data_IF_241348053527
#
_entry.id   IF_241348053527
#
_cell.length_a   1.000
_cell.length_b   1.000
_cell.length_c   1.000
_cell.angle_alpha   90.00
_cell.angle_beta   90.00
_cell.angle_gamma   90.00
#
_symmetry.space_group_name_H-M   'P 1'
#
loop_
_entity.id
_entity.type
_entity.pdbx_description
1 polymer ?
#
# COMPACT_ATOMS: atom_id res chain seq x y z
N UNK A 1 20.30 9.65 15.97
CA UNK A 1 19.64 8.45 15.56
C UNK A 1 20.29 7.09 15.95
N UNK A 2 19.57 6.00 16.52
CA UNK A 2 20.12 4.73 16.77
C UNK A 2 20.12 4.07 15.37
N UNK A 3 21.30 3.06 15.30
CA UNK A 3 21.21 2.01 14.50
C UNK A 3 20.14 1.23 13.67
N UNK A 4 19.48 0.76 14.96
CA UNK A 4 18.04 0.13 14.61
C UNK A 4 16.86 1.27 13.83
N UNK A 5 17.03 2.55 14.17
CA UNK A 5 16.12 3.55 13.41
C UNK A 5 16.90 3.30 12.35
N UNK A 6 18.14 3.47 11.79
CA UNK A 6 18.88 3.85 10.60
C UNK A 6 18.12 2.23 9.87
N UNK A 7 18.24 0.89 10.21
CA UNK A 7 18.07 0.37 10.15
C UNK A 7 16.59 0.18 8.82
N UNK A 8 15.67 0.88 10.13
CA UNK A 8 14.45 0.69 9.58
C UNK A 8 13.74 1.43 8.31
N UNK A 9 14.24 2.87 8.51
CA UNK A 9 14.89 4.05 7.70
C UNK A 9 14.79 3.05 5.94
N UNK A 10 16.30 2.40 6.08
CA UNK A 10 16.68 1.76 5.06
C UNK A 10 15.52 0.84 4.62
N UNK A 11 14.96 -0.22 5.27
CA UNK A 11 14.23 -1.22 4.93
C UNK A 11 12.68 -0.65 4.53
N UNK A 12 12.14 0.25 4.73
CA UNK A 12 11.14 1.43 4.09
C UNK A 12 11.24 1.71 2.94
N UNK A 13 12.34 2.85 2.93
CA UNK A 13 13.23 2.81 1.96
C UNK A 13 13.16 2.13 0.53
N UNK A 14 13.33 0.71 0.48
CA UNK A 14 13.92 -0.42 -0.21
C UNK A 14 12.25 -0.51 -0.91
N UNK A 15 11.16 -0.46 0.33
CA UNK A 15 10.27 -0.97 -0.39
C UNK A 15 9.61 0.13 -0.95
N UNK A 16 9.99 1.15 -0.91
CA UNK A 16 9.37 2.53 -1.53
C UNK A 16 10.28 2.46 -2.93
N UNK A 17 11.10 2.13 -3.24
CA UNK A 17 12.09 1.70 -4.22
C UNK A 17 11.28 0.87 -5.38
N UNK A 18 11.32 -0.38 -4.67
CA UNK A 18 10.99 -1.32 -5.49
C UNK A 18 9.35 -1.17 -6.17
N UNK A 19 8.61 -0.52 -5.16
CA UNK A 19 7.07 -0.28 -5.33
C UNK A 19 6.98 0.84 -6.65
N UNK A 20 8.13 1.65 -6.68
CA UNK A 20 7.92 2.38 -8.37
C UNK A 20 8.72 1.68 -9.29
N UNK A 21 9.66 0.70 -9.35
CA UNK A 21 10.29 -0.14 -9.94
C UNK A 21 9.22 -1.05 -10.94
N UNK A 22 8.67 -2.17 -9.41
CA UNK A 22 7.63 -3.08 -10.15
C UNK A 22 6.09 -2.65 -10.86
N UNK A 23 6.02 -0.92 -10.64
CA UNK A 23 5.05 -0.45 -11.54
C UNK A 23 5.69 0.39 -12.96
N UNK A 24 6.85 0.46 -12.60
CA UNK A 24 7.49 1.77 -13.88
C UNK A 24 6.91 0.76 -15.37
N UNK A 25 6.46 1.68 -16.23
CA UNK A 25 6.23 1.51 -17.65
C UNK A 25 4.85 0.47 -17.82
N UNK A 26 4.07 0.15 -16.63
CA UNK A 26 3.23 -0.48 -16.61
C UNK A 26 1.84 0.92 -16.98
N UNK A 27 0.51 0.10 -17.90
CA UNK A 27 -0.23 1.35 -18.17
C UNK A 27 -1.61 0.81 -17.02
N UNK A 28 -2.08 1.27 -16.32
CA UNK A 28 -3.63 1.11 -15.94
C UNK A 28 -4.04 -0.46 -16.26
N UNK A 29 -4.51 -0.33 -17.21
CA UNK A 29 -4.88 -1.58 -17.76
C UNK A 29 -4.29 -3.28 -17.31
N UNK A 30 -2.82 -3.01 -17.67
CA UNK A 30 -1.62 -4.08 -17.23
C UNK A 30 -1.38 -3.98 -15.57
N UNK A 31 -1.71 -2.90 -15.01
CA UNK A 31 -1.82 -2.92 -13.15
C UNK A 31 -3.09 -4.00 -12.65
N UNK A 32 -4.47 -3.85 -13.69
CA UNK A 32 -5.19 -4.18 -13.42
C UNK A 32 -5.53 -5.71 -13.68
N UNK A 33 -4.67 -6.33 -14.39
CA UNK A 33 -4.74 -7.49 -14.50
C UNK A 33 -4.75 -8.75 -13.40
N UNK A 34 -5.45 -9.26 -13.55
CA UNK A 34 -5.50 -10.72 -13.39
C UNK A 34 -5.50 -11.82 -13.63
N UNK A 35 -4.17 -12.68 -13.28
CA UNK A 35 -3.46 -13.98 -14.31
C UNK A 35 -4.43 -15.16 -14.06
N UNK A 36 -4.81 -15.21 -13.07
CA UNK A 36 -6.15 -16.66 -12.91
C UNK A 36 -7.53 -16.01 -11.54
N UNK A 37 -7.70 -17.04 -11.42
CA UNK A 37 -8.87 -16.35 -10.44
C UNK A 37 -8.65 -16.42 -8.69
N UNK A 38 -7.64 -17.20 -8.29
CA UNK A 38 -6.83 -16.32 -7.33
C UNK A 38 -5.77 -15.78 -7.13
N UNK A 39 -5.35 -14.88 -8.12
CA UNK A 39 -4.80 -13.89 -8.17
C UNK A 39 -5.12 -12.78 -7.83
N UNK A 40 -4.17 -11.99 -6.84
CA UNK A 40 -4.29 -10.64 -7.04
C UNK A 40 -3.88 -9.65 -7.85
N UNK A 41 -4.77 -8.52 -8.16
CA UNK A 41 -3.66 -7.86 -9.68
C UNK A 41 -2.70 -7.00 -8.96
N UNK A 42 -1.86 -6.26 -9.46
CA UNK A 42 -0.59 -5.76 -9.22
C UNK A 42 -0.68 -4.50 -8.31
N UNK A 43 -2.13 -4.23 -9.09
CA UNK A 43 -2.71 -2.43 -8.34
C UNK A 43 -3.28 -2.93 -6.99
N UNK A 44 -3.80 -4.35 -6.90
CA UNK A 44 -4.61 -4.72 -5.72
C UNK A 44 -3.18 -4.77 -4.36
N UNK A 45 -1.93 -5.52 -4.82
CA UNK A 45 -0.85 -6.03 -4.72
C UNK A 45 0.07 -4.40 -3.79
N UNK A 46 0.10 -3.40 -4.77
CA UNK A 46 0.56 -2.50 -3.95
C UNK A 46 -0.08 -1.18 -3.08
N UNK A 47 -1.49 -1.24 -3.38
CA UNK A 47 -2.47 -0.65 -2.57
C UNK A 47 -2.35 -1.37 -0.71
N UNK A 48 -2.77 -2.80 -1.35
CA UNK A 48 -2.78 -3.83 -0.09
C UNK A 48 -1.83 -3.09 0.96
N UNK A 49 -0.39 -3.49 0.28
CA UNK A 49 1.06 -3.42 0.69
C UNK A 49 1.17 -1.90 1.63
N UNK A 50 0.71 -1.12 0.92
CA UNK A 50 1.12 0.25 1.28
C UNK A 50 -0.16 0.94 2.27
N UNK A 51 -1.46 0.11 2.26
CA UNK A 51 -2.64 0.49 3.05
C UNK A 51 -2.04 -0.28 4.43
N UNK A 52 -1.27 -1.85 4.60
CA UNK A 52 -0.97 -1.64 5.67
C UNK A 52 0.28 -0.92 6.32
N UNK A 53 1.22 -0.54 5.45
CA UNK A 53 2.18 0.16 6.12
C UNK A 53 1.72 1.69 6.70
N UNK A 54 0.82 2.53 5.89
CA UNK A 54 -0.08 3.47 6.35
C UNK A 54 -0.72 3.32 7.86
N UNK A 55 -1.43 2.21 7.72
CA UNK A 55 -1.66 1.68 9.56
C UNK A 55 -1.25 1.48 10.25
N UNK A 56 -0.30 0.84 10.03
CA UNK A 56 0.94 0.24 11.24
C UNK A 56 1.65 0.92 11.58
N UNK A 57 2.38 1.95 10.81
CA UNK A 57 3.38 3.10 10.93
C UNK A 57 2.91 4.41 11.70
N UNK A 58 0.89 4.34 11.31
CA UNK A 58 0.70 5.83 11.95
C UNK A 58 -0.04 5.31 13.61
N UNK A 59 -0.35 4.41 13.62
CA UNK A 59 -1.02 3.52 15.11
C UNK A 59 0.38 3.93 16.00
N UNK A 60 1.89 2.79 15.40
CA UNK A 60 2.76 2.95 16.03
C UNK A 60 3.85 4.62 16.42
N UNK A 61 3.41 5.56 15.55
CA UNK A 61 3.49 6.92 15.77
C UNK A 61 2.23 7.40 16.52
N UNK A 62 1.23 7.03 16.89
CA UNK A 62 0.14 8.06 17.71
C UNK A 62 -0.40 9.47 16.57
N UNK A 63 0.05 8.75 15.49
CA UNK A 63 -0.50 9.71 13.81
C UNK A 63 -2.06 8.93 13.17
N UNK A 64 -2.71 10.56 12.83
CA UNK A 64 -3.57 9.80 11.87
C UNK A 64 -3.14 9.21 10.53
N UNK A 65 -4.03 8.25 9.94
CA UNK A 65 -3.16 7.42 8.47
C UNK A 65 -3.29 8.38 7.66
N UNK A 66 -2.39 8.39 6.78
CA UNK A 66 -2.26 9.74 5.94
C UNK A 66 -3.44 9.39 4.53
N UNK A 67 -3.37 8.18 4.75
CA UNK A 67 -4.53 7.44 3.54
C UNK A 67 -6.38 8.13 3.97
N UNK A 68 -6.56 8.82 5.39
CA UNK A 68 -7.50 9.46 5.79
C UNK A 68 -6.94 11.08 5.87
N UNK A 69 -6.41 11.04 6.48
CA UNK A 69 -5.76 12.47 7.02
C UNK A 69 -5.27 13.44 5.09
N UNK A 70 -5.53 12.61 4.44
CA UNK A 70 -4.87 13.10 2.75
C UNK A 70 -5.68 13.29 1.94
N UNK A 71 -7.43 12.62 2.51
CA UNK A 71 -8.53 12.05 1.33
C UNK A 71 -8.03 10.91 0.84
N UNK A 72 -7.20 10.70 0.45
CA UNK A 72 -6.81 9.25 -0.33
C UNK A 72 -7.95 8.32 -0.79
N UNK A 73 -8.56 8.44 0.52
CA UNK A 73 -10.02 7.12 0.51
C UNK A 73 -11.04 7.79 -0.44
N UNK A 74 -11.02 9.08 -0.37
CA UNK A 74 -11.83 9.96 -1.52
C UNK A 74 -11.58 9.93 -2.57
N UNK A 75 -10.47 9.90 -3.00
CA UNK A 75 -9.30 9.98 -4.31
C UNK A 75 -9.70 8.59 -4.72
N UNK A 76 -9.59 7.56 -4.32
CA UNK A 76 -9.51 6.65 -4.93
C UNK A 76 -10.82 5.59 -4.71
N UNK A 77 -11.85 6.36 -4.19
CA UNK A 77 -13.27 5.86 -4.33
C UNK A 77 -13.52 4.44 -4.27
N UNK A 78 -12.97 3.74 -3.42
CA UNK A 78 -12.94 2.46 -4.06
C UNK A 78 -14.44 1.94 -2.87
N UNK A 79 -14.84 0.28 -3.32
CA UNK A 79 -16.35 0.13 -3.16
C UNK A 79 -15.82 -0.78 -1.68
N UNK A 80 -14.84 -0.12 -0.85
CA UNK A 80 -14.61 -1.14 0.49
C UNK A 80 -14.80 -0.18 1.68
N UNK A 81 -15.01 -0.28 3.01
CA UNK A 81 -15.16 0.77 3.97
C UNK A 81 -13.70 1.81 3.81
N UNK A 82 -13.73 2.62 4.44
CA UNK A 82 -13.33 3.91 3.98
C UNK A 82 -12.01 3.24 4.89
N UNK A 83 -11.22 2.34 6.16
CA UNK A 83 -10.49 2.16 6.46
C UNK A 83 -9.54 0.84 6.34
N UNK A 84 -11.00 0.18 5.11
CA UNK A 84 -10.15 -1.04 4.68
C UNK A 84 -8.48 -1.10 4.35
N UNK A 85 -7.74 -2.21 4.58
CA UNK A 85 -6.69 -2.21 4.11
C UNK A 85 -6.34 -3.79 3.44
N UNK A 86 -7.46 -4.29 3.06
CA UNK A 86 -7.17 -5.41 2.27
C UNK A 86 -6.88 -7.14 2.89
N UNK A 87 -7.14 -6.47 4.39
CA UNK A 87 -6.84 -7.68 5.29
C UNK A 87 -7.94 -8.59 5.30
N UNK A 88 -8.19 -9.63 4.67
CA UNK A 88 -9.37 -10.68 4.93
C UNK A 88 -10.33 -11.16 3.30
N UNK A 89 -9.63 -10.17 2.46
CA UNK A 89 -10.08 -9.84 0.98
C UNK A 89 -9.58 -11.20 0.78
N UNK A 90 -10.59 -11.61 0.01
CA UNK A 90 -10.39 -12.85 -0.87
C UNK A 90 -10.85 -12.42 -2.79
N UNK A 91 -9.91 -12.91 -3.45
CA UNK A 91 -9.89 -12.89 -4.82
C UNK A 91 -11.05 -13.25 -5.42
#
# INVERSE_FOLDING_TARGET
MTASGDLLVDAFGRIRETVHEVVDGLSPDELAVRLDDGANSIAWLVWHLTRIQDDHIAEAAGLDEVWIAQDWSARFELPFPRRATGYGHSP
#
